data_IF_212771517578
#
_entry.id   IF_212771517578
#
_cell.length_a   1.000
_cell.length_b   1.000
_cell.length_c   1.000
_cell.angle_alpha   90.00
_cell.angle_beta   90.00
_cell.angle_gamma   90.00
#
_symmetry.space_group_name_H-M   'P 1'
#
loop_
_entity.id
_entity.type
_entity.pdbx_description
1 polymer ?
#
# COMPACT_ATOMS: atom_id res chain seq x y z
N UNK A 1 -74.74 -6.26 15.66
CA UNK A 1 -75.22 -5.70 14.56
C UNK A 1 -74.45 -7.01 13.74
N UNK A 2 -75.68 -7.23 12.34
CA UNK A 2 -74.83 -8.11 11.85
C UNK A 2 -73.55 -8.01 10.48
N UNK A 3 -73.46 -8.88 9.74
CA UNK A 3 -71.65 -9.33 9.71
C UNK A 3 -71.62 -9.87 8.49
N UNK A 4 -70.30 -9.99 8.20
CA UNK A 4 -69.43 -9.75 6.53
C UNK A 4 -70.21 -10.43 5.32
N UNK A 5 -69.26 -10.50 4.27
CA UNK A 5 -69.18 -10.60 2.58
C UNK A 5 -69.97 -11.76 2.35
N UNK A 6 -70.18 -11.91 1.21
CA UNK A 6 -70.34 -12.66 -0.02
C UNK A 6 -70.83 -12.09 -1.48
N UNK A 7 -69.99 -12.73 -2.49
CA UNK A 7 -70.37 -12.80 -3.92
C UNK A 7 -70.84 -11.87 -4.78
N UNK A 8 -70.30 -12.04 -5.59
CA UNK A 8 -70.41 -12.29 -7.53
C UNK A 8 -71.10 -12.77 -8.03
N UNK A 9 -72.10 -11.74 -9.10
CA UNK A 9 -72.31 -12.52 -10.48
C UNK A 9 -72.25 -11.16 -11.73
N UNK A 10 -71.55 -11.13 -12.55
CA UNK A 10 -72.08 -11.16 -14.05
C UNK A 10 -73.30 -10.23 -14.75
N UNK A 11 -73.16 -9.96 -15.86
CA UNK A 11 -73.45 -10.15 -17.18
C UNK A 11 -72.94 -8.91 -17.70
N UNK A 12 -72.10 -8.41 -18.77
CA UNK A 12 -72.14 -9.26 -19.90
C UNK A 12 -72.88 -7.97 -21.42
N UNK A 13 -72.37 -7.70 -21.97
CA UNK A 13 -72.74 -6.90 -23.84
C UNK A 13 -72.76 -5.56 -23.60
N UNK A 14 -72.69 -5.11 -24.59
CA UNK A 14 -72.10 -4.77 -25.96
C UNK A 14 -71.50 -4.01 -26.48
N UNK A 15 -70.75 -3.55 -27.58
CA UNK A 15 -70.56 -4.10 -28.82
C UNK A 15 -71.85 -2.74 -29.21
N UNK A 16 -71.00 -1.72 -30.38
CA UNK A 16 -71.48 -0.91 -31.37
C UNK A 16 -72.23 0.41 -31.58
N UNK A 17 -70.90 1.24 -32.24
CA UNK A 17 -71.81 2.06 -33.53
C UNK A 17 -71.97 3.63 -33.07
N UNK A 18 -71.40 4.18 -33.88
CA UNK A 18 -71.51 5.20 -34.35
C UNK A 18 -70.34 6.42 -34.47
N UNK A 19 -69.70 6.25 -35.90
CA UNK A 19 -70.17 6.72 -37.05
C UNK A 19 -70.59 8.03 -36.93
N UNK A 20 -69.00 8.97 -37.91
CA UNK A 20 -69.05 9.72 -38.95
C UNK A 20 -68.28 10.93 -38.55
N UNK A 21 -66.86 10.55 -39.64
CA UNK A 21 -66.25 12.00 -40.66
C UNK A 21 -66.18 13.07 -40.14
N UNK A 22 -64.77 13.32 -39.89
CA UNK A 22 -64.33 14.46 -40.75
C UNK A 22 -62.33 14.77 -40.24
N UNK A 23 -62.34 14.69 -41.86
CA UNK A 23 -60.53 14.71 -42.15
C UNK A 23 -59.92 16.20 -41.44
N UNK A 24 -58.72 16.21 -40.44
CA UNK A 24 -58.20 17.09 -40.50
C UNK A 24 -56.43 16.46 -40.86
N UNK A 25 -55.25 17.06 -41.18
CA UNK A 25 -53.91 15.87 -41.51
C UNK A 25 -53.31 17.03 -40.44
N UNK A 26 -52.38 16.00 -40.00
CA UNK A 26 -50.92 16.79 -39.10
C UNK A 26 -50.37 15.08 -38.86
N UNK A 27 -48.86 15.62 -38.39
CA UNK A 27 -47.70 14.04 -38.91
C UNK A 27 -47.34 13.23 -37.65
N UNK A 28 -47.66 11.98 -38.05
CA UNK A 28 -46.42 11.30 -37.51
C UNK A 28 -46.61 10.90 -35.74
N UNK A 29 -46.81 9.68 -35.44
CA UNK A 29 -46.26 9.09 -34.01
C UNK A 29 -46.03 7.56 -34.36
N UNK A 30 -45.21 7.37 -35.05
CA UNK A 30 -44.84 5.50 -35.01
C UNK A 30 -45.17 4.67 -33.82
N UNK A 31 -46.07 3.51 -34.16
CA UNK A 31 -46.53 2.53 -33.70
C UNK A 31 -45.43 2.04 -32.16
N UNK A 32 -46.22 2.44 -31.30
CA UNK A 32 -45.23 1.55 -29.98
C UNK A 32 -45.12 0.15 -29.94
N UNK A 33 -44.11 0.17 -30.51
CA UNK A 33 -43.47 -1.25 -30.88
C UNK A 33 -43.07 -2.04 -29.56
N UNK A 34 -44.15 -3.31 -29.30
CA UNK A 34 -44.05 -4.15 -28.51
C UNK A 34 -42.68 -4.42 -27.86
N UNK A 35 -42.45 -3.86 -26.51
CA UNK A 35 -41.40 -4.26 -25.48
C UNK A 35 -41.49 -5.73 -25.37
N UNK A 36 -40.58 -6.71 -26.10
CA UNK A 36 -40.51 -8.05 -25.62
C UNK A 36 -40.10 -7.95 -24.73
N UNK A 37 -40.56 -8.58 -23.54
CA UNK A 37 -40.00 -8.57 -22.19
C UNK A 37 -39.24 -9.97 -22.37
N UNK A 38 -37.74 -9.70 -22.32
CA UNK A 38 -36.97 -10.26 -22.38
C UNK A 38 -36.70 -10.99 -21.33
N UNK A 39 -36.28 -12.42 -21.30
CA UNK A 39 -36.34 -13.19 -20.25
C UNK A 39 -35.16 -12.62 -19.10
N UNK A 40 -35.30 -12.83 -17.69
CA UNK A 40 -33.98 -12.26 -17.15
C UNK A 40 -33.02 -13.18 -17.24
N UNK A 41 -33.00 -14.66 -17.20
CA UNK A 41 -32.17 -15.68 -17.77
C UNK A 41 -30.96 -15.04 -19.23
N UNK A 42 -32.17 -14.71 -20.02
CA UNK A 42 -31.13 -14.32 -21.72
C UNK A 42 -30.59 -13.05 -21.22
N UNK A 43 -31.23 -11.87 -20.69
CA UNK A 43 -30.10 -11.22 -20.45
C UNK A 43 -29.20 -11.20 -18.86
N UNK A 44 -28.70 -12.12 -18.26
CA UNK A 44 -28.47 -12.58 -17.56
C UNK A 44 -26.86 -13.74 -18.09
N UNK A 45 -27.21 -14.22 -18.88
CA UNK A 45 -26.11 -14.92 -20.25
C UNK A 45 -25.26 -13.82 -20.86
N UNK A 46 -26.42 -12.78 -21.44
CA UNK A 46 -25.72 -12.18 -22.61
C UNK A 46 -24.36 -11.21 -21.89
N UNK A 47 -25.20 -10.84 -20.57
CA UNK A 47 -23.97 -9.86 -19.92
C UNK A 47 -22.51 -10.76 -19.36
N UNK A 48 -22.83 -11.86 -18.89
CA UNK A 48 -21.63 -12.79 -19.11
C UNK A 48 -20.88 -12.95 -20.34
N UNK A 49 -21.33 -13.38 -21.35
CA UNK A 49 -21.16 -13.50 -22.64
C UNK A 49 -20.07 -12.29 -23.40
N UNK A 50 -20.71 -11.21 -23.18
CA UNK A 50 -20.03 -10.01 -23.54
C UNK A 50 -18.77 -9.25 -22.52
N UNK A 51 -19.06 -9.63 -21.70
CA UNK A 51 -17.95 -9.68 -20.10
C UNK A 51 -16.56 -10.51 -20.59
N UNK A 52 -16.98 -11.76 -21.56
CA UNK A 52 -16.02 -12.55 -21.82
C UNK A 52 -15.54 -12.66 -23.12
N UNK A 53 -16.36 -11.94 -23.85
CA UNK A 53 -16.02 -11.27 -24.87
C UNK A 53 -14.82 -10.59 -25.52
N UNK A 54 -15.10 -9.06 -24.22
CA UNK A 54 -14.64 -7.59 -24.97
C UNK A 54 -13.41 -8.39 -23.73
N UNK A 55 -12.71 -8.70 -23.01
CA UNK A 55 -12.06 -8.73 -22.33
C UNK A 55 -11.08 -10.25 -22.42
N UNK A 56 -9.53 -9.67 -22.54
CA UNK A 56 -8.25 -10.34 -22.82
C UNK A 56 -8.47 -11.72 -21.81
N UNK A 57 -8.32 -13.01 -22.66
CA UNK A 57 -8.79 -13.99 -21.56
C UNK A 57 -9.82 -14.63 -21.91
N UNK A 58 -11.26 -14.45 -22.41
CA UNK A 58 -12.43 -14.85 -22.22
C UNK A 58 -12.56 -15.68 -22.80
N UNK A 59 -11.62 -15.42 -24.77
CA UNK A 59 -11.70 -16.68 -25.47
C UNK A 59 -11.18 -18.34 -25.41
N UNK A 60 -10.09 -17.79 -24.17
CA UNK A 60 -9.37 -19.22 -23.58
C UNK A 60 -10.61 -19.46 -22.79
N UNK A 61 -11.62 -19.26 -21.86
CA UNK A 61 -12.47 -19.55 -21.12
C UNK A 61 -13.46 -20.17 -21.29
N UNK A 62 -14.11 -19.42 -22.50
CA UNK A 62 -14.85 -20.33 -24.08
C UNK A 62 -14.80 -21.52 -24.39
N UNK A 63 -13.01 -21.34 -24.77
CA UNK A 63 -12.75 -22.73 -25.14
C UNK A 63 -12.49 -23.91 -24.12
N UNK A 64 -11.99 -23.68 -23.08
CA UNK A 64 -11.61 -24.70 -22.52
C UNK A 64 -12.74 -25.32 -22.04
N UNK A 65 -14.17 -24.07 -21.61
CA UNK A 65 -15.26 -25.13 -21.60
C UNK A 65 -16.12 -26.43 -22.67
N UNK A 66 -15.68 -25.48 -24.04
CA UNK A 66 -16.28 -26.17 -24.97
C UNK A 66 -15.35 -27.18 -25.29
N UNK A 67 -13.75 -27.90 -24.85
CA UNK A 67 -13.53 -28.91 -24.77
C UNK A 67 -13.21 -29.86 -23.79
N UNK A 68 -13.73 -29.37 -22.75
CA UNK A 68 -14.08 -30.57 -21.15
C UNK A 68 -15.48 -30.22 -20.85
N UNK A 69 -16.23 -29.79 -21.15
CA UNK A 69 -17.24 -29.09 -20.48
C UNK A 69 -17.64 -29.22 -19.07
N UNK A 70 -15.97 -28.20 -18.17
CA UNK A 70 -15.97 -28.04 -17.37
C UNK A 70 -15.03 -26.95 -16.99
N UNK A 71 -14.04 -26.38 -16.21
CA UNK A 71 -13.45 -25.41 -15.52
C UNK A 71 -12.51 -25.57 -14.73
N UNK A 72 -11.03 -25.50 -14.91
CA UNK A 72 -10.16 -25.92 -14.34
C UNK A 72 -10.32 -24.83 -13.11
N UNK A 73 -9.26 -25.20 -12.07
CA UNK A 73 -9.09 -24.07 -11.25
C UNK A 73 -9.13 -22.83 -11.46
N UNK A 74 -7.84 -23.03 -12.29
CA UNK A 74 -6.94 -21.89 -12.78
C UNK A 74 -7.91 -21.08 -13.95
N UNK A 75 -8.62 -21.65 -15.12
CA UNK A 75 -9.50 -20.93 -15.45
C UNK A 75 -10.82 -20.10 -15.16
N UNK A 76 -10.95 -20.76 -14.07
CA UNK A 76 -12.54 -20.25 -12.87
C UNK A 76 -12.59 -19.07 -12.53
N UNK A 77 -10.74 -19.39 -11.75
CA UNK A 77 -10.65 -17.62 -11.36
C UNK A 77 -10.26 -16.89 -12.48
N UNK A 78 -9.84 -17.21 -13.81
CA UNK A 78 -9.98 -16.22 -14.67
C UNK A 78 -11.07 -15.64 -15.30
N UNK A 79 -12.35 -16.36 -15.33
CA UNK A 79 -13.53 -16.28 -15.27
C UNK A 79 -14.35 -15.15 -14.50
N UNK A 80 -13.74 -15.28 -13.25
CA UNK A 80 -14.43 -14.65 -11.65
C UNK A 80 -13.70 -13.20 -11.92
N UNK A 81 -12.57 -12.99 -12.39
CA UNK A 81 -11.56 -11.86 -12.73
C UNK A 81 -12.24 -11.05 -13.61
N UNK A 82 -12.16 -11.77 -14.82
CA UNK A 82 -12.73 -10.92 -15.88
C UNK A 82 -14.08 -10.36 -15.91
N UNK A 83 -15.04 -11.50 -15.18
CA UNK A 83 -16.62 -10.58 -14.45
C UNK A 83 -16.34 -9.54 -13.86
N UNK A 84 -15.91 -10.18 -12.83
CA UNK A 84 -15.94 -8.74 -11.65
C UNK A 84 -15.26 -7.26 -12.21
N UNK A 85 -13.99 -7.61 -12.87
CA UNK A 85 -13.69 -6.69 -13.45
C UNK A 85 -14.64 -5.55 -14.30
N UNK A 86 -15.15 -5.93 -15.57
CA UNK A 86 -16.70 -5.91 -15.77
C UNK A 86 -18.08 -5.43 -15.30
N UNK A 87 -17.97 -6.21 -14.20
CA UNK A 87 -19.19 -5.19 -13.45
C UNK A 87 -18.89 -3.59 -12.99
N UNK A 88 -17.40 -3.82 -12.44
CA UNK A 88 -16.47 -2.69 -11.81
C UNK A 88 -16.79 -1.55 -12.86
N UNK A 89 -16.46 -1.79 -13.51
CA UNK A 89 -16.61 -0.99 -15.31
C UNK A 89 -18.09 -0.54 -15.46
N UNK A 90 -18.84 -1.49 -15.50
CA UNK A 90 -19.88 -1.29 -16.39
C UNK A 90 -21.23 -0.49 -14.82
N UNK A 91 -21.28 -1.14 -13.79
CA UNK A 91 -21.63 -0.62 -12.48
C UNK A 91 -20.76 0.36 -11.55
N UNK A 92 -19.62 0.63 -11.55
CA UNK A 92 -18.84 1.62 -10.55
C UNK A 92 -18.37 0.36 -9.69
N UNK A 93 -18.07 1.33 -8.59
CA UNK A 93 -17.24 0.50 -7.46
C UNK A 93 -17.69 -0.42 -6.83
N UNK A 94 -18.77 -0.34 -6.24
CA UNK A 94 -20.10 -1.28 -5.59
C UNK A 94 -21.12 -1.32 -6.49
N UNK A 95 -21.08 -2.41 -6.94
CA UNK A 95 -22.39 -3.46 -7.87
C UNK A 95 -23.73 -3.53 -6.54
N UNK A 96 -24.67 -3.29 -7.10
CA UNK A 96 -25.81 -4.14 -6.39
C UNK A 96 -26.08 -5.01 -6.24
N UNK A 97 -26.91 -5.87 -4.97
CA UNK A 97 -27.12 -7.01 -4.34
C UNK A 97 -27.53 -7.87 -6.09
N UNK A 98 -28.63 -7.18 -6.81
CA UNK A 98 -29.49 -7.54 -8.06
C UNK A 98 -28.23 -7.56 -9.22
N UNK A 99 -27.35 -6.79 -9.66
CA UNK A 99 -25.92 -6.79 -10.82
C UNK A 99 -25.48 -8.03 -10.03
N UNK A 100 -24.81 -8.28 -8.74
CA UNK A 100 -24.75 -9.63 -8.34
C UNK A 100 -25.14 -10.67 -8.80
N UNK A 101 -26.34 -10.46 -8.47
CA UNK A 101 -27.09 -11.97 -8.60
C UNK A 101 -27.56 -12.34 -9.91
N UNK A 102 -27.06 -11.68 -11.04
CA UNK A 102 -27.19 -11.27 -12.29
C UNK A 102 -26.09 -12.11 -12.79
N UNK A 103 -24.92 -11.45 -12.37
CA UNK A 103 -23.98 -11.85 -13.09
C UNK A 103 -23.76 -13.47 -12.40
N UNK A 104 -23.95 -13.95 -11.44
CA UNK A 104 -23.83 -15.30 -10.76
C UNK A 104 -25.01 -16.29 -11.63
N UNK A 105 -26.10 -15.52 -12.03
CA UNK A 105 -27.26 -16.57 -12.62
C UNK A 105 -26.46 -16.69 -14.32
N UNK A 106 -26.39 -15.57 -14.42
CA UNK A 106 -25.50 -15.59 -15.73
C UNK A 106 -24.69 -16.81 -16.14
N UNK A 107 -23.45 -17.09 -15.39
CA UNK A 107 -22.47 -17.84 -15.13
C UNK A 107 -22.89 -19.25 -15.41
N UNK A 108 -23.80 -19.91 -14.56
CA UNK A 108 -24.37 -21.31 -14.07
C UNK A 108 -25.46 -21.32 -15.71
N UNK A 109 -26.01 -19.90 -16.79
CA UNK A 109 -26.91 -20.20 -17.50
C UNK A 109 -25.69 -20.35 -19.01
N UNK A 110 -24.85 -19.92 -19.05
CA UNK A 110 -23.88 -20.02 -19.92
C UNK A 110 -22.83 -21.37 -19.66
N UNK A 111 -22.58 -21.83 -18.56
CA UNK A 111 -21.75 -23.09 -18.27
C UNK A 111 -22.16 -23.80 -17.33
N UNK A 112 -23.52 -24.67 -17.99
CA UNK A 112 -24.41 -25.16 -16.71
C UNK A 112 -23.73 -26.37 -15.62
N UNK A 113 -22.58 -27.05 -16.24
CA UNK A 113 -21.69 -27.90 -15.57
C UNK A 113 -21.08 -27.45 -14.24
N UNK A 114 -20.81 -26.03 -14.63
CA UNK A 114 -20.83 -25.19 -12.97
C UNK A 114 -21.70 -24.92 -11.92
N UNK A 115 -22.75 -25.00 -12.61
CA UNK A 115 -24.37 -25.44 -11.59
C UNK A 115 -24.13 -26.11 -10.41
N UNK A 116 -24.15 -25.89 -8.89
CA UNK A 116 -24.19 -26.44 -8.01
C UNK A 116 -25.42 -26.95 -7.60
N UNK A 117 -25.50 -28.42 -7.63
CA UNK A 117 -26.86 -29.62 -7.48
C UNK A 117 -27.19 -29.53 -6.02
N UNK A 118 -26.29 -29.26 -5.32
CA UNK A 118 -27.48 -28.91 -3.61
C UNK A 118 -27.40 -27.65 -3.05
N UNK A 119 -27.35 -26.77 -4.17
CA UNK A 119 -27.90 -25.02 -3.67
C UNK A 119 -29.33 -24.84 -4.64
N UNK A 120 -30.09 -24.43 -3.71
CA UNK A 120 -31.51 -23.78 -3.98
C UNK A 120 -31.69 -23.19 -5.12
N UNK A 121 -30.42 -22.53 -6.32
CA UNK A 121 -30.84 -21.14 -7.46
C UNK A 121 -29.59 -22.21 -8.17
N UNK A 122 -28.27 -22.59 -7.70
CA UNK A 122 -27.74 -23.36 -8.33
C UNK A 122 -26.41 -22.34 -8.75
N UNK A 123 -26.11 -21.31 -8.24
CA UNK A 123 -25.54 -20.11 -8.51
C UNK A 123 -24.47 -19.69 -7.24
N UNK A 124 -25.32 -20.17 -6.24
CA UNK A 124 -24.96 -19.46 -4.94
C UNK A 124 -23.43 -19.43 -4.21
N UNK A 125 -22.66 -20.67 -4.99
CA UNK A 125 -20.85 -20.54 -4.79
C UNK A 125 -20.03 -19.05 -5.09
N UNK A 126 -20.91 -18.65 -6.49
CA UNK A 126 -20.53 -17.53 -6.91
C UNK A 126 -21.16 -16.49 -6.53
N UNK A 127 -22.43 -16.21 -5.88
CA UNK A 127 -23.10 -15.21 -5.23
C UNK A 127 -24.65 -16.03 -4.59
N UNK A 128 -23.84 -15.60 -3.03
CA UNK A 128 -25.34 -16.06 -2.47
C UNK A 128 -25.81 -14.01 -1.88
N UNK A 129 -27.26 -14.87 -2.65
CA UNK A 129 -28.01 -13.69 -2.36
C UNK A 129 -28.43 -13.22 -0.39
N UNK A 130 -28.30 -14.12 0.16
CA UNK A 130 -28.97 -14.32 1.73
C UNK A 130 -27.14 -14.15 2.65
N UNK A 131 -26.31 -14.63 2.18
CA UNK A 131 -25.49 -14.85 3.00
C UNK A 131 -24.66 -13.46 2.75
N UNK A 132 -24.62 -13.20 1.41
CA UNK A 132 -23.71 -11.53 0.35
C UNK A 132 -22.21 -12.43 0.30
N UNK A 133 -22.14 -13.71 0.17
CA UNK A 133 -20.67 -14.57 -0.04
C UNK A 133 -20.45 -15.10 -1.30
N UNK A 134 -19.41 -15.80 -1.43
CA UNK A 134 -18.95 -16.32 -2.75
C UNK A 134 -17.97 -16.20 -3.67
N UNK A 135 -17.79 -16.68 -4.65
CA UNK A 135 -16.83 -15.94 -5.20
C UNK A 135 -16.74 -14.80 -5.94
N UNK A 136 -17.49 -14.51 -6.38
CA UNK A 136 -17.89 -12.68 -7.04
C UNK A 136 -17.76 -11.81 -6.12
N UNK A 137 -18.22 -11.92 -4.88
CA UNK A 137 -18.14 -11.34 -3.52
C UNK A 137 -17.01 -11.15 -2.96
N UNK A 138 -16.43 -12.08 -3.03
CA UNK A 138 -15.14 -12.53 -2.63
C UNK A 138 -14.08 -11.50 -3.32
N UNK A 139 -13.95 -11.79 -4.60
CA UNK A 139 -13.28 -11.29 -5.18
C UNK A 139 -13.49 -9.64 -5.75
N UNK A 140 -14.48 -9.54 -5.38
CA UNK A 140 -15.07 -7.71 -5.23
C UNK A 140 -14.35 -7.22 -4.29
N UNK A 141 -14.39 -8.02 -3.30
CA UNK A 141 -14.05 -7.30 -1.67
C UNK A 141 -12.56 -6.63 -1.67
N UNK A 142 -11.54 -8.23 -2.75
CA UNK A 142 -9.84 -7.95 -3.14
C UNK A 142 -9.57 -7.07 -3.71
N UNK A 143 -10.54 -7.05 -4.81
CA UNK A 143 -10.70 -5.69 -5.94
C UNK A 143 -10.87 -4.29 -5.28
N UNK A 144 -11.32 -4.05 -4.39
CA UNK A 144 -11.87 -2.86 -3.83
C UNK A 144 -10.89 -2.69 -2.64
N UNK A 145 -10.43 -3.20 -1.94
CA UNK A 145 -9.29 -3.00 -0.89
C UNK A 145 -7.84 -3.13 -1.62
N UNK A 146 -7.54 -4.01 -2.99
CA UNK A 146 -6.51 -3.48 -3.98
C UNK A 146 -6.50 -2.02 -3.94
N UNK A 147 -7.19 -1.62 -5.21
CA UNK A 147 -7.68 -0.08 -5.54
C UNK A 147 -7.93 0.81 -4.20
N UNK A 148 -8.04 0.13 -2.81
CA UNK A 148 -8.40 1.61 -1.53
C UNK A 148 -6.82 1.79 -1.42
N UNK A 149 -5.60 0.62 -1.52
CA UNK A 149 -4.52 0.77 -0.94
C UNK A 149 -3.68 1.35 -2.13
N UNK A 150 -4.11 1.27 -3.66
CA UNK A 150 -3.84 2.37 -4.58
C UNK A 150 -4.45 3.58 -4.51
N UNK A 151 -5.79 4.17 -4.11
CA UNK A 151 -6.06 5.05 -3.86
C UNK A 151 -5.44 5.89 -2.89
N UNK A 152 -5.15 5.20 -1.45
CA UNK A 152 -4.54 5.79 -0.21
C UNK A 152 -3.16 5.86 -0.02
N UNK A 153 -2.76 5.51 -1.51
CA UNK A 153 -1.31 6.15 -1.79
C UNK A 153 -1.29 7.63 -2.50
N UNK A 154 -2.77 7.88 -3.20
CA UNK A 154 -2.86 9.27 -3.54
C UNK A 154 -3.37 10.39 -2.73
N UNK A 155 -4.33 10.39 -1.48
CA UNK A 155 -4.45 10.80 -0.77
C UNK A 155 -4.52 10.37 0.44
N UNK A 156 -4.73 11.20 1.78
CA UNK A 156 -5.00 10.67 3.32
C UNK A 156 -4.04 9.98 4.10
N UNK A 157 -3.37 10.84 4.39
CA UNK A 157 -2.48 10.42 5.85
C UNK A 157 -3.20 9.43 6.69
N UNK A 158 -3.11 7.77 6.93
CA UNK A 158 -3.64 7.24 8.41
C UNK A 158 -2.40 6.18 9.25
N UNK A 159 -2.06 6.88 10.09
CA UNK A 159 -1.04 5.99 10.75
C UNK A 159 -0.82 4.66 10.57
N UNK A 160 0.16 4.36 10.19
CA UNK A 160 0.75 3.19 10.61
C UNK A 160 2.28 3.38 9.55
N UNK A 161 3.01 4.23 8.69
CA UNK A 161 4.13 3.76 7.68
C UNK A 161 5.05 4.52 8.25
N UNK A 162 5.83 3.88 9.04
CA UNK A 162 6.86 4.05 9.49
C UNK A 162 8.27 3.64 8.41
N UNK A 163 9.38 4.06 8.35
CA UNK A 163 9.96 3.92 7.41
C UNK A 163 10.90 3.97 6.78
N UNK A 164 12.29 3.81 5.90
CA UNK A 164 13.03 4.48 4.86
C UNK A 164 12.66 4.96 3.79
N UNK A 165 11.87 4.36 3.69
CA UNK A 165 10.85 4.82 1.94
C UNK A 165 9.83 6.12 2.04
N UNK A 166 9.63 6.24 3.73
CA UNK A 166 8.35 7.27 4.02
C UNK A 166 8.82 8.64 3.84
N UNK A 167 7.87 8.98 2.43
CA UNK A 167 8.08 10.69 2.14
C UNK A 167 7.33 11.64 3.25
N UNK A 168 8.24 12.09 4.35
CA UNK A 168 7.49 12.72 5.22
C UNK A 168 6.98 14.53 4.39
N UNK A 169 6.17 14.97 4.91
CA UNK A 169 5.30 16.19 4.57
C UNK A 169 6.24 17.22 5.06
N UNK A 170 7.39 18.29 4.52
CA UNK A 170 8.08 19.11 4.80
C UNK A 170 7.45 20.42 4.35
N UNK A 171 7.05 21.33 5.32
CA UNK A 171 6.71 22.45 5.14
C UNK A 171 7.24 23.21 3.78
N UNK A 172 6.41 23.39 2.87
CA UNK A 172 6.54 23.94 1.26
C UNK A 172 6.56 25.15 1.46
N UNK A 173 6.74 26.45 2.23
CA UNK A 173 6.94 27.41 2.52
C UNK A 173 8.03 28.25 2.32
N UNK A 174 9.27 26.95 2.43
CA UNK A 174 10.52 27.45 2.34
C UNK A 174 11.62 26.93 1.25
N UNK A 175 10.54 27.00 0.34
CA UNK A 175 11.41 26.25 -1.52
C UNK A 175 12.01 27.54 -1.94
N UNK A 176 12.71 27.89 -1.73
CA UNK A 176 14.56 28.65 -2.24
C UNK A 176 14.22 28.31 -3.97
N UNK A 177 14.04 29.32 -4.98
CA UNK A 177 14.60 29.09 -6.48
C UNK A 177 15.44 28.65 -6.94
N UNK A 178 15.39 27.56 -7.57
CA UNK A 178 16.58 26.65 -8.09
C UNK A 178 17.97 27.40 -8.47
N UNK A 179 18.26 28.39 -8.94
CA UNK A 179 19.06 29.44 -8.76
C UNK A 179 19.43 29.95 -8.02
N UNK A 180 18.86 29.71 -6.82
CA UNK A 180 19.43 30.66 -5.66
C UNK A 180 19.89 29.40 -4.67
N UNK A 181 19.67 27.76 -4.45
CA UNK A 181 19.68 27.11 -4.32
C UNK A 181 21.10 26.86 -5.28
N UNK A 182 21.28 26.07 -5.90
CA UNK A 182 22.84 26.45 -7.13
C UNK A 182 23.99 27.55 -6.67
N UNK A 183 23.47 28.43 -6.30
CA UNK A 183 24.29 29.47 -5.34
C UNK A 183 24.71 28.99 -3.96
N UNK A 184 24.12 28.52 -3.07
CA UNK A 184 24.07 28.43 -2.39
C UNK A 184 25.02 27.16 -2.12
N UNK A 185 24.54 26.20 -3.05
CA UNK A 185 25.76 25.03 -2.97
C UNK A 185 27.29 25.50 -3.63
N UNK A 186 27.27 26.32 -4.64
CA UNK A 186 28.33 26.62 -5.25
C UNK A 186 29.42 27.13 -3.98
N UNK A 187 28.81 28.26 -3.30
CA UNK A 187 29.40 28.97 -1.68
C UNK A 187 29.79 28.34 -0.76
N UNK A 188 29.14 26.67 -0.67
CA UNK A 188 29.12 26.08 0.38
C UNK A 188 30.75 25.32 0.13
N UNK A 189 30.69 24.87 -1.10
CA UNK A 189 32.37 24.28 -1.77
C UNK A 189 33.27 25.53 -1.42
N UNK A 190 32.96 26.05 -1.33
CA UNK A 190 33.99 26.99 -0.54
C UNK A 190 34.60 28.29 0.60
N UNK A 191 33.25 27.98 0.96
CA UNK A 191 33.00 29.23 2.45
C UNK A 191 33.64 27.79 3.45
N UNK A 192 34.57 28.82 4.62
CA UNK A 192 34.89 27.91 5.61
C UNK A 192 34.32 28.69 6.97
N UNK A 193 33.64 29.56 6.92
CA UNK A 193 32.87 30.17 8.24
C UNK A 193 31.47 28.88 8.37
N UNK A 194 31.89 28.47 9.80
CA UNK A 194 31.36 27.80 10.33
C UNK A 194 29.59 28.11 10.37
N UNK A 195 29.30 29.39 10.65
CA UNK A 195 28.02 30.06 10.88
C UNK A 195 27.56 30.21 9.43
N UNK A 196 27.89 30.58 8.30
CA UNK A 196 27.58 30.24 7.26
C UNK A 196 27.32 29.14 6.46
N UNK A 197 28.14 28.18 6.95
CA UNK A 197 28.14 26.56 6.82
C UNK A 197 26.64 26.31 7.35
N UNK A 198 26.27 26.23 8.81
CA UNK A 198 25.09 25.96 8.85
C UNK A 198 23.87 27.12 8.23
N UNK A 199 23.77 28.57 8.41
CA UNK A 199 22.99 28.71 7.43
C UNK A 199 22.85 28.18 6.02
N UNK A 200 23.74 28.38 5.12
CA UNK A 200 23.49 28.06 3.80
C UNK A 200 23.12 26.33 3.99
N UNK A 201 23.54 25.03 4.67
CA UNK A 201 23.20 24.06 4.77
C UNK A 201 21.71 23.60 5.48
N UNK A 202 21.11 24.98 6.20
CA UNK A 202 19.41 25.02 6.70
C UNK A 202 18.62 25.37 5.37
N UNK A 203 19.50 26.84 4.35
CA UNK A 203 18.84 27.03 3.37
C UNK A 203 18.60 25.83 2.15
N UNK A 204 19.44 24.94 1.90
CA UNK A 204 19.47 24.19 1.10
C UNK A 204 18.96 22.71 1.67
N UNK A 205 17.93 22.55 2.69
CA UNK A 205 18.01 21.19 2.99
C UNK A 205 16.40 20.89 2.52
N UNK A 206 15.22 21.46 1.72
CA UNK A 206 14.36 20.81 0.95
C UNK A 206 14.74 19.93 -0.15
N UNK A 207 15.77 20.85 -1.17
CA UNK A 207 16.61 20.31 -2.32
C UNK A 207 17.32 19.01 -1.56
N UNK A 208 18.07 19.00 -0.48
CA UNK A 208 19.17 17.77 0.00
C UNK A 208 18.12 16.75 0.23
N UNK A 209 17.27 16.65 0.86
CA UNK A 209 16.06 15.94 0.92
C UNK A 209 15.49 15.55 -0.06
N UNK A 210 15.20 16.25 -0.73
CA UNK A 210 14.49 15.24 -2.21
C UNK A 210 15.57 14.51 -3.28
N UNK A 211 16.93 15.04 -2.86
CA UNK A 211 18.23 14.25 -3.17
C UNK A 211 18.61 12.61 -2.51
N UNK A 212 18.44 12.50 -1.30
CA UNK A 212 18.05 11.14 -0.42
C UNK A 212 17.39 10.48 -0.96
N UNK A 213 16.01 11.21 -1.38
CA UNK A 213 14.82 9.98 -2.20
C UNK A 213 15.02 10.17 -3.49
N UNK A 214 15.95 10.40 -4.47
CA UNK A 214 16.01 10.34 -5.60
C UNK A 214 17.27 9.25 -5.43
N UNK A 215 16.86 8.11 -6.46
CA UNK A 215 17.70 6.62 -6.62
C UNK A 215 19.24 7.06 -7.28
N UNK A 216 18.90 7.88 -8.11
CA UNK A 216 19.68 7.98 -9.34
C UNK A 216 21.20 9.01 -8.54
N UNK A 217 20.20 9.90 -7.44
CA UNK A 217 21.21 10.88 -7.01
C UNK A 217 21.37 10.90 -5.65
N UNK A 218 21.06 10.00 -4.82
CA UNK A 218 21.43 10.12 -3.59
C UNK A 218 22.58 9.14 -3.29
N UNK A 219 23.16 8.67 -4.09
CA UNK A 219 25.08 8.46 -4.36
C UNK A 219 26.12 9.73 -4.04
N UNK A 220 25.40 10.70 -4.73
CA UNK A 220 25.92 11.64 -4.97
C UNK A 220 26.15 12.91 -3.79
N UNK A 221 24.95 12.79 -2.47
CA UNK A 221 24.93 13.64 -1.69
C UNK A 221 26.34 13.95 -1.37
N UNK A 222 26.76 13.02 -0.94
CA UNK A 222 28.51 13.92 -0.22
C UNK A 222 29.13 14.51 -1.23
N UNK A 223 29.31 14.37 -2.16
CA UNK A 223 29.87 15.10 -3.23
C UNK A 223 29.18 16.27 -3.83
N UNK A 224 28.20 16.67 -3.46
CA UNK A 224 27.46 17.67 -3.75
C UNK A 224 27.05 18.74 -2.38
N UNK A 225 27.26 18.06 -0.96
CA UNK A 225 27.38 18.72 -0.18
C UNK A 225 28.22 18.09 0.67
N UNK A 226 29.55 18.70 0.50
CA UNK A 226 30.69 18.10 0.97
C UNK A 226 30.91 18.57 2.44
N UNK A 227 30.06 19.65 2.67
CA UNK A 227 30.37 19.93 4.39
C UNK A 227 29.70 19.00 5.41
N UNK A 228 29.12 17.59 4.84
CA UNK A 228 28.85 16.61 5.99
C UNK A 228 29.98 15.64 6.85
N UNK A 229 31.12 16.06 5.77
CA UNK A 229 32.66 15.25 5.79
C UNK A 229 33.11 16.08 6.69
N UNK A 230 33.55 17.23 6.84
CA UNK A 230 34.16 17.89 7.48
C UNK A 230 33.32 19.04 8.85
N UNK A 231 32.12 18.98 8.47
CA UNK A 231 31.37 20.08 9.58
C UNK A 231 30.48 19.06 10.42
N UNK A 232 31.03 19.35 11.92
CA UNK A 232 30.13 18.68 12.67
C UNK A 232 29.07 18.99 12.92
N UNK A 233 27.57 17.76 13.39
CA UNK A 233 26.48 18.54 13.59
C UNK A 233 25.58 19.07 12.54
N UNK A 234 25.97 18.63 11.29
CA UNK A 234 25.07 19.45 10.27
C UNK A 234 23.77 18.41 10.10
N UNK A 235 24.21 16.47 9.88
CA UNK A 235 23.19 15.51 10.20
C UNK A 235 22.47 15.71 11.44
N UNK A 236 22.52 16.83 12.39
CA UNK A 236 21.37 16.98 13.20
C UNK A 236 21.03 17.96 13.04
N UNK A 237 21.29 18.95 12.62
CA UNK A 237 20.49 19.97 12.38
C UNK A 237 19.45 19.49 11.08
N UNK A 238 20.20 18.86 10.20
CA UNK A 238 18.83 18.10 9.30
C UNK A 238 17.92 17.31 9.70
N UNK A 239 18.29 16.78 11.03
CA UNK A 239 17.00 15.59 11.71
C UNK A 239 15.88 16.53 12.62
N UNK A 240 16.97 17.28 13.23
CA UNK A 240 15.90 18.69 13.50
C UNK A 240 14.75 19.42 13.10
N UNK A 241 15.09 19.75 11.54
CA UNK A 241 14.63 20.27 10.87
C UNK A 241 13.21 19.47 10.45
N UNK A 242 13.52 17.93 10.10
CA UNK A 242 12.45 17.13 9.67
C UNK A 242 11.68 16.50 10.65
N UNK A 243 12.04 16.44 12.12
CA UNK A 243 11.30 15.99 13.30
C UNK A 243 10.83 17.04 14.26
N UNK A 244 11.55 18.48 13.60
CA UNK A 244 11.43 19.56 14.67
C UNK A 244 11.76 18.90 16.05
N UNK A 245 12.53 20.64 17.02
CA UNK A 245 13.49 20.13 17.72
C UNK A 245 12.63 19.36 18.95
N UNK A 246 10.93 19.60 19.25
CA UNK A 246 10.81 18.57 20.43
C UNK A 246 10.84 17.53 20.22
N UNK A 247 10.48 16.79 19.06
CA UNK A 247 10.50 15.51 18.55
C UNK A 247 11.88 15.13 18.67
N UNK A 248 12.92 15.64 17.52
CA UNK A 248 14.33 15.40 17.84
C UNK A 248 15.03 14.75 18.81
N UNK A 249 14.86 15.45 20.05
CA UNK A 249 15.52 15.18 21.45
C UNK A 249 14.57 14.18 22.50
N UNK A 250 13.17 13.52 22.20
CA UNK A 250 12.62 12.95 22.49
C UNK A 250 13.60 11.60 23.04
N UNK A 251 14.00 11.07 21.59
CA UNK A 251 14.80 9.80 22.17
C UNK A 251 15.94 9.74 22.79
N UNK A 252 16.97 10.80 22.89
CA UNK A 252 17.70 11.16 23.81
C UNK A 252 17.48 11.02 25.42
N UNK A 253 16.28 12.06 25.35
CA UNK A 253 15.35 12.24 26.54
C UNK A 253 14.59 11.13 27.36
N UNK A 254 14.23 10.07 26.56
CA UNK A 254 13.95 9.10 27.40
C UNK A 254 14.88 8.05 26.81
N UNK A 255 15.92 8.07 26.47
CA UNK A 255 16.98 6.74 26.20
C UNK A 255 17.28 5.75 27.19
N UNK A 256 17.99 6.51 28.07
CA UNK A 256 18.82 5.60 29.72
C UNK A 256 16.98 5.14 30.35
N UNK A 257 16.17 6.04 30.02
CA UNK A 257 14.48 5.94 31.51
C UNK A 257 13.51 4.84 31.00
N UNK A 258 13.40 5.06 29.48
CA UNK A 258 12.22 4.21 28.71
C UNK A 258 13.10 3.13 27.74
N UNK A 259 13.75 3.73 26.46
CA UNK A 259 14.18 2.96 25.27
C UNK A 259 15.18 1.64 25.87
N UNK A 260 16.25 2.28 26.50
CA UNK A 260 17.53 0.95 26.71
C UNK A 260 16.90 0.33 27.74
N UNK A 261 15.99 0.10 28.71
CA UNK A 261 15.48 -0.90 29.68
C UNK A 261 14.73 -2.02 28.94
N UNK A 262 14.00 -1.12 28.26
CA UNK A 262 12.94 -1.86 27.50
C UNK A 262 13.87 -2.50 26.15
N UNK A 263 14.18 -2.27 25.97
CA UNK A 263 15.49 -2.88 24.22
C UNK A 263 16.02 -3.76 25.02
N UNK A 264 16.75 -3.75 26.66
CA UNK A 264 17.20 -4.98 26.81
C UNK A 264 16.32 -6.06 27.20
N UNK A 265 15.70 -5.92 27.71
CA UNK A 265 14.68 -6.79 28.36
C UNK A 265 13.65 -6.97 27.03
N UNK A 266 13.23 -6.62 26.19
CA UNK A 266 12.82 -7.31 24.69
C UNK A 266 14.18 -8.25 24.55
N UNK A 267 15.09 -8.11 24.41
CA UNK A 267 16.26 -8.47 23.69
C UNK A 267 16.49 -10.27 24.70
N UNK A 268 16.35 -10.17 26.28
CA UNK A 268 16.41 -11.21 26.44
C UNK A 268 15.59 -12.35 26.06
N UNK A 269 14.25 -11.98 25.59
CA UNK A 269 13.46 -13.03 25.01
C UNK A 269 14.07 -13.71 23.38
N UNK A 270 14.86 -13.04 22.80
CA UNK A 270 15.27 -13.57 21.81
C UNK A 270 16.35 -15.24 22.16
N UNK A 271 16.13 -15.65 20.91
CA UNK A 271 17.40 -17.02 20.90
C UNK A 271 18.81 -16.61 21.27
N UNK A 272 19.32 -16.68 22.48
CA UNK A 272 20.49 -16.68 23.09
C UNK A 272 21.46 -17.25 22.47
N UNK A 273 22.11 -16.41 21.11
CA UNK A 273 23.22 -16.80 20.31
C UNK A 273 24.00 -16.01 21.26
N UNK A 274 25.80 -16.07 21.13
CA UNK A 274 26.83 -16.05 21.55
C UNK A 274 27.20 -13.94 21.28
N UNK A 275 26.59 -13.86 20.12
CA UNK A 275 26.66 -12.46 20.03
C UNK A 275 25.65 -11.83 20.32
N UNK A 276 24.13 -12.40 20.70
CA UNK A 276 23.13 -11.76 21.77
C UNK A 276 23.36 -11.28 23.27
N UNK A 277 23.79 -12.64 23.59
CA UNK A 277 24.43 -12.78 25.09
C UNK A 277 25.46 -11.88 25.27
N UNK A 278 26.86 -12.08 24.69
CA UNK A 278 27.72 -10.64 24.52
C UNK A 278 27.42 -9.18 24.18
N UNK A 279 25.64 -9.02 23.41
CA UNK A 279 25.49 -7.44 23.78
C UNK A 279 24.51 -7.31 24.94
N UNK A 280 23.55 -8.09 25.47
CA UNK A 280 23.27 -8.28 26.52
C UNK A 280 23.91 -7.60 27.84
N UNK A 281 25.10 -7.98 27.82
CA UNK A 281 25.79 -8.37 28.90
C UNK A 281 26.47 -6.41 28.73
N UNK A 282 27.25 -6.54 27.43
CA UNK A 282 27.77 -4.88 27.43
C UNK A 282 26.42 -3.87 27.27
N UNK A 283 25.05 -4.23 27.64
CA UNK A 283 24.49 -3.20 27.31
C UNK A 283 24.01 -2.95 29.00
N UNK A 284 24.07 -4.12 29.75
CA UNK A 284 23.65 -4.21 30.95
C UNK A 284 24.76 -3.56 32.11
N UNK A 285 25.95 -3.54 31.66
CA UNK A 285 27.10 -3.09 32.55
C UNK A 285 27.03 -1.44 32.28
N UNK A 286 26.36 -0.77 33.41
CA UNK A 286 26.93 0.41 34.24
C UNK A 286 28.56 0.55 34.35
N UNK A 287 29.51 0.37 33.62
CA UNK A 287 30.61 1.85 33.69
C UNK A 287 31.23 1.15 35.16
N UNK A 288 31.82 0.30 34.80
CA UNK A 288 33.05 0.08 36.11
C UNK A 288 34.13 -0.81 35.37
N UNK A 289 35.15 -0.59 34.83
CA UNK A 289 36.33 -1.35 34.61
C UNK A 289 36.94 -2.71 34.23
N UNK A 290 35.95 -3.44 33.40
CA UNK A 290 36.29 -4.75 32.52
C UNK A 290 36.37 -4.27 31.45
N UNK A 291 38.20 -4.73 31.03
CA UNK A 291 38.66 -4.32 29.66
C UNK A 291 38.28 -4.84 28.27
N UNK A 292 37.22 -5.99 28.40
CA UNK A 292 36.98 -6.75 27.67
C UNK A 292 35.37 -6.72 26.66
N UNK A 293 34.60 -5.70 27.30
CA UNK A 293 33.41 -5.21 26.23
C UNK A 293 33.73 -4.92 24.71
N UNK A 294 33.29 -5.33 23.30
CA UNK A 294 33.44 -4.75 22.49
C UNK A 294 32.92 -3.77 22.02
N UNK A 295 31.46 -3.19 22.53
CA UNK A 295 31.02 -1.97 22.26
C UNK A 295 30.57 -1.59 23.63
N UNK A 296 30.29 0.22 23.65
CA UNK A 296 29.94 0.32 24.83
C UNK A 296 28.27 0.54 25.38
N UNK A 297 27.94 0.57 26.33
CA UNK A 297 26.58 -0.18 26.73
C UNK A 297 25.73 0.65 25.77
N UNK A 298 25.33 1.64 25.26
CA UNK A 298 24.35 2.08 24.25
C UNK A 298 24.45 1.53 22.94
N UNK A 299 25.63 2.11 22.69
CA UNK A 299 26.05 1.29 21.24
C UNK A 299 25.28 -0.73 21.18
N UNK A 300 26.01 -1.45 22.16
CA UNK A 300 25.72 -2.40 22.56
C UNK A 300 24.16 -2.94 22.05
N UNK A 301 23.44 -1.80 23.08
CA UNK A 301 21.52 -1.33 23.09
C UNK A 301 21.26 -0.93 21.70
N UNK A 302 21.72 -0.30 20.89
CA UNK A 302 21.26 -0.13 19.56
C UNK A 302 21.96 -1.30 18.78
N UNK A 303 22.22 -2.15 18.93
CA UNK A 303 22.86 -3.46 18.05
C UNK A 303 22.19 -4.07 18.27
N UNK A 304 21.24 -4.28 19.54
CA UNK A 304 19.97 -5.27 20.27
C UNK A 304 18.78 -5.09 19.36
N UNK A 305 18.69 -3.73 19.12
CA UNK A 305 18.22 -3.41 17.91
C UNK A 305 17.86 -4.13 16.70
N UNK A 306 19.00 -4.45 16.20
CA UNK A 306 18.92 -5.07 14.71
C UNK A 306 18.53 -6.30 14.67
N UNK A 307 18.74 -7.23 16.06
CA UNK A 307 18.63 -7.80 16.41
C UNK A 307 16.95 -8.44 16.75
N UNK A 308 16.30 -7.31 17.07
CA UNK A 308 14.82 -7.13 17.10
C UNK A 308 14.23 -6.89 16.51
N UNK A 309 14.67 -6.34 15.11
CA UNK A 309 13.55 -5.47 14.21
C UNK A 309 13.10 -6.95 13.31
N UNK A 310 12.24 -7.29 12.80
CA UNK A 310 11.34 -7.77 11.51
C UNK A 310 12.56 -8.13 10.15
N UNK A 311 12.42 -9.65 10.05
CA UNK A 311 13.80 -9.82 8.46
C UNK A 311 12.70 -8.55 7.52
N UNK A 312 13.51 -7.98 6.75
CA UNK A 312 12.91 -7.04 5.68
C UNK A 312 12.19 -8.03 4.98
N UNK A 313 11.02 -7.76 4.53
CA UNK A 313 9.71 -8.60 3.52
C UNK A 313 10.66 -8.53 1.93
N UNK A 314 11.45 -9.31 1.84
CA UNK A 314 12.24 -9.84 0.96
C UNK A 314 11.72 -10.36 -0.02
N UNK A 315 11.38 -9.85 -1.59
CA UNK A 315 11.21 -10.43 -2.78
C UNK A 315 12.21 -11.73 -2.65
N UNK A 316 12.16 -12.94 -4.04
CA UNK A 316 12.85 -13.98 -3.67
C UNK A 316 14.43 -13.75 -4.09
N UNK A 317 15.04 -12.67 -4.09
CA UNK A 317 16.47 -12.90 -4.49
C UNK A 317 17.57 -11.99 -4.12
N UNK A 318 17.64 -11.58 -2.76
CA UNK A 318 18.64 -11.47 -1.98
C UNK A 318 19.69 -12.20 -0.82
N UNK A 319 20.21 -12.40 -1.21
CA UNK A 319 21.49 -13.09 0.03
C UNK A 319 20.91 -12.60 1.54
N UNK A 320 20.37 -12.91 2.64
CA UNK A 320 20.07 -12.65 3.48
C UNK A 320 21.26 -12.69 4.25
N UNK A 321 21.66 -11.83 4.69
CA UNK A 321 22.76 -11.08 5.52
C UNK A 321 22.28 -11.27 6.89
N UNK A 322 23.45 -11.98 8.00
CA UNK A 322 22.85 -11.85 9.03
C UNK A 322 22.78 -10.78 9.91
N UNK A 323 22.05 -10.67 11.24
CA UNK A 323 22.16 -9.48 11.86
C UNK A 323 23.68 -9.52 12.27
N UNK A 324 23.98 -9.88 12.66
CA UNK A 324 25.54 -10.11 13.18
C UNK A 324 26.80 -9.55 12.05
N UNK A 325 26.37 -10.20 10.82
CA UNK A 325 27.43 -9.77 9.64
C UNK A 325 26.99 -8.31 9.62
N UNK A 326 25.76 -7.76 9.41
CA UNK A 326 25.21 -6.21 9.52
C UNK A 326 26.23 -5.27 10.11
N UNK A 327 25.89 -5.93 11.55
CA UNK A 327 26.81 -4.96 12.88
C UNK A 327 27.72 -4.66 12.43
N UNK A 328 29.01 -5.60 11.96
CA UNK A 328 30.60 -5.14 11.50
C UNK A 328 30.19 -4.68 10.12
N UNK A 329 29.02 -4.59 9.29
CA UNK A 329 29.57 -3.51 8.28
C UNK A 329 28.53 -2.45 8.83
N UNK A 330 28.00 -2.13 9.32
CA UNK A 330 27.37 -0.83 10.01
C UNK A 330 28.02 0.04 10.54
N UNK A 331 28.63 -0.64 11.69
CA UNK A 331 29.62 0.40 12.82
C UNK A 331 31.11 -0.18 12.76
N UNK A 332 32.12 0.68 12.68
CA UNK A 332 33.42 0.75 12.95
C UNK A 332 33.70 1.41 14.45
N UNK A 333 33.74 0.17 15.30
CA UNK A 333 34.24 0.62 16.31
C UNK A 333 35.85 0.58 16.86
N UNK A 334 35.67 2.25 17.27
CA UNK A 334 37.51 2.62 17.47
C UNK A 334 36.90 2.96 19.17
N UNK A 335 37.75 1.68 19.80
CA UNK A 335 37.74 2.55 21.18
C UNK A 335 39.39 3.23 21.47
N UNK A 336 39.32 4.58 21.32
CA UNK A 336 40.10 5.66 21.21
C UNK A 336 40.25 5.96 22.84
N UNK A 337 41.14 5.31 23.20
CA UNK A 337 41.62 6.16 24.98
C UNK A 337 41.95 7.63 24.56
N UNK A 338 41.71 8.20 23.34
CA UNK A 338 41.70 9.79 23.30
C UNK A 338 40.65 10.31 22.93
N UNK A 339 40.32 11.30 23.42
CA UNK A 339 38.61 12.26 23.00
C UNK A 339 39.07 12.03 21.90
N UNK A 340 37.73 12.55 21.36
CA UNK A 340 37.36 12.51 19.71
C UNK A 340 38.10 13.96 18.86
N UNK A 341 38.55 14.60 19.72
CA UNK A 341 40.10 15.97 18.72
C UNK A 341 40.56 15.30 18.47
N UNK A 342 41.37 14.21 19.68
CA UNK A 342 42.45 13.16 18.48
C UNK A 342 42.28 12.78 17.76
N UNK A 343 41.66 11.94 17.78
CA UNK A 343 41.26 10.40 16.67
C UNK A 343 41.25 12.00 14.91
N UNK A 344 40.41 12.75 15.21
CA UNK A 344 40.08 13.58 14.10
C UNK A 344 41.20 14.02 13.31
N UNK A 345 42.07 14.37 14.26
CA UNK A 345 43.76 15.01 14.02
C UNK A 345 44.39 13.91 13.19
N UNK A 346 44.41 12.49 14.04
CA UNK A 346 45.55 11.14 13.18
C UNK A 346 45.10 11.28 12.18
N UNK A 347 43.82 10.76 11.71
CA UNK A 347 42.92 10.62 10.34
C UNK A 347 42.97 11.43 9.53
N UNK A 348 43.12 12.32 9.80
CA UNK A 348 43.04 13.97 8.30
C UNK A 348 44.72 13.39 7.66
N UNK A 349 45.68 13.37 8.43
CA UNK A 349 46.94 13.12 7.73
C UNK A 349 47.43 12.04 7.11
N UNK A 350 46.26 11.03 7.24
CA UNK A 350 46.33 9.79 6.45
C UNK A 350 45.58 9.61 4.86
N UNK A 351 45.81 10.86 4.25
CA UNK A 351 45.02 10.56 2.90
C UNK A 351 46.61 10.66 1.67
N UNK A 352 46.89 9.28 1.04
CA UNK A 352 47.68 9.38 0.05
C UNK A 352 47.84 10.45 -0.96
N UNK A 353 48.88 10.44 -1.28
CA UNK A 353 48.72 11.75 -2.42
C UNK A 353 48.18 11.60 -3.96
#
# INVERSE_FOLDING_TARGET
MLPPGSSSCTDTLSISSRSSSDLDQTPERPAKRSKKLEDPATAAKEVVLAALNHKAGGDAVLADYRSKNTLTSETRRVLVNILVGHMVEMHGRIPTRNQREQYALGIVILFPALRDPYSKKGYEHFYDVDSGTGYLAWRLKTVQRNTSHRAAKGDAASSDLGGPCLKRSINPEEHLDEDAVREAIALLCHTSEEGQIFFKMKETFHHRHGLVHDPDKTMDILKIFPRFLDTKGLVNQDFRLLFNPETANKLLEKWDTVFKPGIIEEAMGLTLTPAVRSLISSAGKQTIGEDHCKWDSNLATLLLLVHLLPPQPGGKRAAKISAADAADRLVVYHKVMMCVNCFCRSHVLSRPS
#
